data_IF_276113918405
#
_entry.id   IF_276113918405
#
_cell.length_a   1.000
_cell.length_b   1.000
_cell.length_c   1.000
_cell.angle_alpha   90.00
_cell.angle_beta   90.00
_cell.angle_gamma   90.00
#
_symmetry.space_group_name_H-M   'P 1'
#
loop_
_entity.id
_entity.type
_entity.pdbx_description
1 polymer ?
#
# COMPACT_ATOMS: atom_id res chain seq x y z
N UNK A 1 -11.66 -5.98 -0.21
CA UNK A 1 -10.69 -5.15 -0.65
C UNK A 1 -9.42 -4.54 0.70
N UNK A 2 -8.92 -4.95 1.17
CA UNK A 2 -7.97 -4.73 1.82
C UNK A 2 -8.49 -3.19 2.97
N UNK A 3 -8.08 -2.42 1.94
CA UNK A 3 -8.50 -0.78 2.89
C UNK A 3 -10.25 -0.86 3.52
N UNK A 4 -11.17 -1.33 3.35
CA UNK A 4 -12.66 -1.70 3.87
C UNK A 4 -12.46 -2.24 5.00
N UNK A 5 -11.85 -3.08 5.26
CA UNK A 5 -11.47 -3.96 6.06
C UNK A 5 -10.33 -4.02 7.24
N UNK A 6 -9.17 -2.95 6.70
CA UNK A 6 -8.66 -2.33 7.76
C UNK A 6 -9.23 -1.21 8.30
N UNK A 7 -10.29 -0.16 7.27
CA UNK A 7 -11.39 0.69 8.65
C UNK A 7 -12.06 0.28 9.19
N UNK A 8 -12.87 -0.77 8.56
CA UNK A 8 -13.67 -1.68 9.75
C UNK A 8 -13.40 -2.07 11.14
N UNK A 9 -11.61 -2.63 11.15
CA UNK A 9 -11.04 -2.99 11.98
C UNK A 9 -10.65 -1.69 13.01
N UNK A 10 -10.39 -0.48 12.35
CA UNK A 10 -9.12 0.34 13.37
C UNK A 10 -9.99 1.91 13.36
N UNK A 11 -10.76 2.07 12.64
CA UNK A 11 -11.59 3.58 13.24
C UNK A 11 -12.70 3.18 13.99
N UNK A 12 -12.28 4.03 14.97
CA UNK A 12 -12.92 4.35 16.57
C UNK A 12 -14.00 4.62 16.61
N UNK A 13 -14.72 5.22 15.84
CA UNK A 13 -15.89 6.19 15.85
C UNK A 13 -16.58 5.64 14.80
N UNK A 14 -17.99 4.98 14.90
CA UNK A 14 -19.18 4.92 13.86
C UNK A 14 -19.19 3.19 13.31
N UNK A 15 -19.83 2.91 12.77
CA UNK A 15 -19.97 2.04 11.77
C UNK A 15 -19.39 1.85 10.25
N UNK A 16 -18.46 1.61 10.49
CA UNK A 16 -17.83 1.86 8.81
C UNK A 16 -18.04 1.13 7.84
N UNK A 17 -18.89 1.63 6.74
CA UNK A 17 -19.63 1.47 5.76
C UNK A 17 -19.15 1.36 4.56
N UNK A 18 -19.24 0.14 3.76
CA UNK A 18 -18.45 -0.31 2.57
C UNK A 18 -18.84 0.65 1.71
N UNK A 19 -19.90 1.34 1.88
CA UNK A 19 -20.84 2.55 0.70
C UNK A 19 -20.14 3.63 0.57
N UNK A 20 -19.29 4.24 1.49
CA UNK A 20 -18.27 5.50 1.96
C UNK A 20 -16.97 4.98 0.48
N UNK A 21 -16.70 4.03 0.52
CA UNK A 21 -15.55 3.83 -0.21
C UNK A 21 -16.11 3.92 -2.38
N UNK A 22 -16.99 3.85 -2.31
CA UNK A 22 -18.21 3.98 -3.56
C UNK A 22 -17.82 5.79 -3.89
N UNK A 23 -17.52 6.23 -3.04
CA UNK A 23 -17.56 7.91 -3.05
C UNK A 23 -15.94 8.27 -3.15
N UNK A 24 -16.37 9.51 -3.80
CA UNK A 24 -14.98 10.44 -4.50
C UNK A 24 -13.93 9.94 -3.89
N UNK A 25 -13.86 9.75 -2.70
CA UNK A 25 -12.38 10.09 -1.28
C UNK A 25 -12.16 7.99 -1.35
N UNK A 26 -12.65 7.75 -1.75
CA UNK A 26 -12.56 5.90 -2.13
C UNK A 26 -12.29 5.63 -3.38
N UNK A 27 -12.77 5.47 -4.48
CA UNK A 27 -13.02 4.36 -5.45
C UNK A 27 -12.31 5.56 -6.61
N UNK A 28 -12.63 6.91 -6.63
CA UNK A 28 -12.29 7.17 -7.57
C UNK A 28 -10.88 8.22 -7.43
N UNK A 29 -10.25 8.17 -5.68
CA UNK A 29 -9.02 8.42 -5.31
C UNK A 29 -8.03 8.14 -5.95
N UNK A 30 -8.85 6.54 -5.33
CA UNK A 30 -7.88 5.39 -5.79
C UNK A 30 -7.39 5.02 -7.41
N UNK A 31 -8.36 5.30 -8.09
CA UNK A 31 -8.33 5.21 -9.45
C UNK A 31 -7.04 5.72 -10.11
N UNK A 32 -7.19 7.67 -9.43
CA UNK A 32 -7.06 8.55 -10.47
C UNK A 32 -4.88 8.31 -9.70
N UNK A 33 -5.29 7.63 -8.48
CA UNK A 33 -4.24 7.99 -7.69
C UNK A 33 -3.17 6.41 -8.35
N UNK A 34 -3.45 5.91 -8.88
CA UNK A 34 -3.10 4.15 -9.11
C UNK A 34 -2.78 4.40 -10.75
N UNK A 35 -3.31 5.24 -11.66
CA UNK A 35 -3.65 5.74 -13.03
C UNK A 35 -1.92 6.87 -13.04
N UNK A 36 -2.28 7.64 -11.96
CA UNK A 36 -1.45 9.00 -12.63
C UNK A 36 -0.67 9.30 -11.11
N UNK A 37 -0.79 9.07 -10.20
CA UNK A 37 -0.35 9.57 -8.75
C UNK A 37 1.41 9.32 -8.65
N UNK A 38 2.12 10.04 -8.13
CA UNK A 38 3.65 10.00 -7.69
C UNK A 38 4.21 9.17 -7.42
N UNK A 39 3.44 7.90 -6.09
CA UNK A 39 3.47 6.57 -5.73
C UNK A 39 3.22 5.88 -6.66
N UNK A 40 2.97 5.98 -7.81
CA UNK A 40 2.98 5.07 -8.86
C UNK A 40 3.77 4.81 -9.68
N UNK A 41 4.57 6.15 -9.85
CA UNK A 41 5.37 6.65 -11.19
C UNK A 41 6.67 6.22 -10.50
N UNK A 42 6.59 6.59 -9.23
CA UNK A 42 8.39 6.07 -8.36
C UNK A 42 7.98 4.77 -8.46
N UNK A 43 7.04 4.02 -8.18
CA UNK A 43 7.08 2.54 -7.71
C UNK A 43 7.57 1.52 -8.94
N UNK A 44 6.97 2.24 -10.30
CA UNK A 44 7.01 1.77 -11.67
C UNK A 44 8.52 1.99 -12.03
N UNK A 45 9.61 3.27 -11.44
CA UNK A 45 10.75 3.43 -11.95
C UNK A 45 11.67 2.13 -11.04
N UNK A 46 11.06 1.96 -9.66
CA UNK A 46 11.75 1.53 -8.40
C UNK A 46 11.79 -0.20 -8.89
N UNK A 47 10.47 -1.09 -9.25
CA UNK A 47 10.27 -1.78 -10.23
C UNK A 47 11.58 -2.10 -11.75
N UNK A 48 11.82 -1.14 -12.28
CA UNK A 48 12.25 -1.47 -13.94
C UNK A 48 13.35 -1.10 -13.35
N UNK A 49 14.03 -0.07 -12.30
CA UNK A 49 15.96 -0.10 -12.74
C UNK A 49 16.25 -0.53 -10.80
N UNK A 50 15.78 -0.65 -10.09
CA UNK A 50 16.12 -1.68 -9.00
C UNK A 50 16.79 -0.47 -7.98
N UNK A 51 16.75 0.50 -8.31
CA UNK A 51 16.51 2.21 -7.23
C UNK A 51 16.06 2.28 -6.29
N UNK A 52 16.83 2.73 -4.89
CA UNK A 52 16.07 2.59 -3.93
C UNK A 52 15.08 3.98 -4.00
N UNK A 53 13.84 3.56 -3.27
CA UNK A 53 12.92 4.59 -3.34
C UNK A 53 13.65 6.42 -2.74
N UNK A 54 14.89 6.28 -2.05
CA UNK A 54 15.29 7.30 -1.38
C UNK A 54 16.32 8.16 -2.24
N UNK A 55 16.45 7.30 -3.47
CA UNK A 55 17.40 8.14 -4.37
C UNK A 55 16.29 8.14 -5.66
N UNK A 56 14.81 7.38 -6.11
CA UNK A 56 14.37 8.34 -6.60
C UNK A 56 13.23 9.30 -6.36
N UNK A 57 13.15 9.03 -4.88
CA UNK A 57 12.50 10.60 -4.15
C UNK A 57 13.25 11.64 -4.54
N UNK A 58 15.09 11.59 -4.88
CA UNK A 58 15.76 12.94 -5.01
C UNK A 58 15.32 13.71 -7.02
N UNK A 59 15.45 12.17 -7.42
CA UNK A 59 15.89 12.29 -8.88
C UNK A 59 14.29 12.67 -9.42
N UNK A 60 13.18 11.84 -8.87
CA UNK A 60 12.04 12.42 -9.53
C UNK A 60 10.85 13.38 -8.90
N UNK A 61 11.45 13.67 -7.60
CA UNK A 61 10.44 14.25 -6.60
C UNK A 61 11.22 15.62 -6.25
N UNK A 62 12.18 16.19 -6.55
CA UNK A 62 13.09 17.09 -5.92
C UNK A 62 13.60 16.79 -4.38
N UNK A 63 13.43 15.35 -4.11
CA UNK A 63 13.79 15.55 -2.42
C UNK A 63 12.26 15.56 -1.74
N UNK A 64 11.47 15.62 -2.38
CA UNK A 64 9.99 15.60 -1.52
C UNK A 64 9.69 14.05 -1.55
N UNK A 65 9.06 13.49 0.35
CA UNK A 65 9.38 11.84 0.45
C UNK A 65 7.75 11.60 -0.08
N UNK A 66 7.62 10.41 -0.55
CA UNK A 66 6.70 9.81 -0.79
C UNK A 66 5.67 9.40 0.49
N UNK A 67 4.54 9.34 0.45
CA UNK A 67 3.60 8.84 1.44
C UNK A 67 3.56 7.47 1.65
N UNK A 68 3.12 6.72 0.24
CA UNK A 68 3.30 5.63 0.08
C UNK A 68 3.73 4.42 1.00
N UNK A 69 5.23 4.70 0.84
CA UNK A 69 6.15 3.72 1.44
C UNK A 69 6.17 4.11 3.17
N UNK A 70 6.06 5.33 3.20
CA UNK A 70 5.88 5.85 5.15
C UNK A 70 4.77 5.67 5.64
N UNK A 71 3.18 5.19 4.50
CA UNK A 71 2.17 4.65 5.69
C UNK A 71 2.32 3.09 5.40
N UNK A 72 3.01 2.86 4.47
CA UNK A 72 3.08 1.13 4.72
C UNK A 72 3.45 0.58 5.94
N UNK A 73 4.81 1.33 6.26
CA UNK A 73 5.38 1.20 7.67
C UNK A 73 4.77 1.20 8.73
N UNK A 74 3.88 2.56 8.88
CA UNK A 74 3.27 2.37 9.69
C UNK A 74 1.90 1.39 9.69
N UNK A 75 0.87 0.72 8.71
CA UNK A 75 0.10 -0.01 8.43
C UNK A 75 0.56 -1.12 8.66
N UNK A 76 2.02 -1.40 8.62
CA UNK A 76 2.71 -3.15 9.15
C UNK A 76 2.94 -2.51 10.54
N UNK A 77 2.79 -1.58 10.85
CA UNK A 77 3.25 -2.05 12.71
C UNK A 77 2.43 -1.97 13.37
N UNK A 78 1.21 -1.36 12.79
CA UNK A 78 -0.27 -1.76 13.81
C UNK A 78 -0.73 -3.36 13.70
N UNK A 79 -0.88 -3.82 12.37
CA UNK A 79 -0.74 -5.17 11.87
C UNK A 79 -0.13 -6.32 12.59
N UNK A 80 1.35 -6.14 13.03
CA UNK A 80 2.00 -6.53 13.30
C UNK A 80 1.88 -6.94 15.21
N UNK A 81 1.68 -5.63 15.71
CA UNK A 81 0.89 -5.34 17.11
C UNK A 81 -0.15 -6.07 17.39
N UNK A 82 -1.30 -6.42 16.18
CA UNK A 82 -2.35 -6.75 16.17
C UNK A 82 -2.52 -8.19 15.94
N UNK A 83 -1.33 -8.77 15.46
CA UNK A 83 -1.22 -10.30 15.46
C UNK A 83 -1.73 -10.80 13.88
N UNK A 84 -1.85 -9.42 12.81
CA UNK A 84 -2.66 -9.48 11.98
C UNK A 84 -2.09 -9.28 10.46
N UNK A 85 -1.13 -9.70 10.09
CA UNK A 85 0.13 -9.14 9.22
C UNK A 85 -0.87 -10.33 8.18
N UNK A 86 -1.10 -11.33 8.34
CA UNK A 86 -1.86 -12.49 7.47
C UNK A 86 -2.82 -11.96 6.54
N UNK A 87 -3.73 -11.20 7.54
CA UNK A 87 -4.90 -10.76 6.50
C UNK A 87 -5.03 -9.76 5.84
N UNK A 88 -3.70 -8.95 5.29
CA UNK A 88 -3.61 -8.44 5.04
C UNK A 88 -2.24 -8.02 3.85
N UNK A 89 -2.26 -9.58 2.75
CA UNK A 89 -1.28 -9.68 1.88
C UNK A 89 -0.44 -8.55 1.35
N UNK A 90 -1.58 -7.85 0.89
CA UNK A 90 -1.02 -6.61 -0.20
C UNK A 90 -0.04 -5.43 1.00
N UNK A 91 -1.05 -5.01 1.94
CA UNK A 91 -0.39 -3.96 2.46
C UNK A 91 1.09 -4.55 3.02
N UNK A 92 1.03 -5.79 3.35
CA UNK A 92 2.56 -6.36 4.20
C UNK A 92 3.29 -6.40 2.66
N UNK A 93 3.30 -6.53 1.52
CA UNK A 93 3.94 -6.97 0.31
C UNK A 93 4.96 -5.66 -0.21
N UNK A 94 4.15 -4.57 0.07
CA UNK A 94 4.57 -3.16 -0.11
C UNK A 94 5.08 -2.71 0.73
N UNK A 95 4.95 -2.83 2.26
CA UNK A 95 5.96 -2.39 2.93
C UNK A 95 7.64 -3.49 3.00
N UNK A 96 7.28 -4.93 2.92
CA UNK A 96 8.46 -5.76 2.49
C UNK A 96 9.10 -5.48 1.21
N UNK A 97 8.83 -5.10 0.64
CA UNK A 97 9.58 -5.04 -0.79
C UNK A 97 10.02 -3.26 -0.74
N UNK A 98 9.41 -2.38 0.30
CA UNK A 98 10.03 -1.26 0.57
C UNK A 98 11.30 -0.88 1.41
N UNK A 99 11.14 -1.91 2.34
CA UNK A 99 11.66 -1.84 3.48
C UNK A 99 12.71 -3.01 4.09
N UNK A 100 12.14 -4.45 3.80
CA UNK A 100 12.82 -5.83 3.91
C UNK A 100 13.66 -6.19 2.93
N UNK A 101 13.92 -5.52 1.68
CA UNK A 101 14.24 -6.54 0.36
C UNK A 101 13.67 -7.53 -0.31
N UNK A 102 12.04 -7.36 0.06
CA UNK A 102 12.09 -8.59 -0.76
C UNK A 102 11.65 -8.05 -2.05
N UNK A 103 11.84 -9.09 -3.01
CA UNK A 103 12.34 -9.14 -4.09
C UNK A 103 10.64 -8.19 -4.79
N UNK A 104 10.78 -7.45 -5.79
CA UNK A 104 9.36 -6.73 -6.07
C UNK A 104 8.71 -7.58 -7.30
N UNK A 105 9.25 -8.97 -7.82
CA UNK A 105 9.00 -9.83 -8.85
C UNK A 105 7.67 -10.50 -7.54
N UNK A 106 7.70 -10.80 -6.36
CA UNK A 106 6.79 -11.48 -5.62
C UNK A 106 5.45 -10.87 -5.30
N UNK A 107 5.39 -8.87 -5.98
CA UNK A 107 4.41 -8.53 -5.94
C UNK A 107 3.32 -9.14 -6.56
N UNK A 108 3.33 -10.19 -7.51
CA UNK A 108 2.06 -10.82 -7.73
C UNK A 108 1.51 -12.64 -7.32
N UNK A 109 2.37 -12.90 -6.32
CA UNK A 109 2.33 -14.08 -5.52
C UNK A 109 1.85 -13.74 -4.32
N UNK A 110 2.01 -12.26 -3.83
CA UNK A 110 1.09 -12.23 -2.88
C UNK A 110 -0.17 -11.98 -2.57
N UNK A 111 -0.54 -11.90 -3.81
CA UNK A 111 -2.08 -11.67 -4.49
C UNK A 111 -3.32 -12.68 -4.66
N UNK A 112 -1.68 -14.76 -4.99
CA UNK A 112 -2.30 -15.41 -5.60
C UNK A 112 -3.43 -16.02 -4.32
N UNK A 113 -2.95 -15.73 -3.08
CA UNK A 113 -3.04 -17.06 -1.96
C UNK A 113 -4.10 -15.40 -1.21
N UNK A 114 -4.34 -14.43 -1.97
CA UNK A 114 -5.21 -13.43 -1.66
C UNK A 114 -6.67 -14.02 -0.13
N UNK A 115 -6.25 -13.63 0.96
CA UNK A 115 -8.31 -13.93 1.88
C UNK A 115 -9.43 -13.98 1.47
N UNK A 116 -9.46 -12.78 -0.09
CA UNK A 116 -10.88 -13.08 -0.57
C UNK A 116 -11.44 -13.71 -1.48
N UNK A 117 -10.09 -14.46 -1.34
CA UNK A 117 -10.44 -15.53 -2.59
C UNK A 117 -10.67 -17.18 -1.87
N UNK A 118 -9.98 -17.42 -0.35
CA UNK A 118 -10.10 -18.29 0.34
C UNK A 118 -11.83 -18.22 0.72
#
# INVERSE_FOLDING_TARGET
MEMIAFAKLFSKDGVVSSATFLESCGVADLITTCYGGRNRRVAEAFAETGKTIAVLEQEMLNGQKLQGPATSAEVYHILKQKGLVDKFPLFVAVYQICFEGKPVQEMISCLQSHPEHL
#
